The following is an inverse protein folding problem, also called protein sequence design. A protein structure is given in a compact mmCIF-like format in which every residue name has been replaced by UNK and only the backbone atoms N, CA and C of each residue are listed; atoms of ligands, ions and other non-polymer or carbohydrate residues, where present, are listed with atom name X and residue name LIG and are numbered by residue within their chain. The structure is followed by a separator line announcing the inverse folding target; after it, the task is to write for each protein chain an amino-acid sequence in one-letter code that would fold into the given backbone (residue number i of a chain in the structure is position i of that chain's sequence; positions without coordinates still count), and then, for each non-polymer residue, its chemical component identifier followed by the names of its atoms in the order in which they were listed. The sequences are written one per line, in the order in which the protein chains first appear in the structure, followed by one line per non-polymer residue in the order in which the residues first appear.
data_IF_058634072789
#
_entry.id   IF_058634072789
#
_cell.length_a   1.000
_cell.length_b   1.000
_cell.length_c   1.000
_cell.angle_alpha   90.00
_cell.angle_beta   90.00
_cell.angle_gamma   90.00
#
_symmetry.space_group_name_H-M   'P 1'
#
loop_
_entity.id
_entity.type
_entity.pdbx_description
1 polymer ?
#
# COMPACT_ATOMS: atom_id res chain seq x y z
N UNK A 1 -9.12 6.05 -6.01
CA UNK A 1 -8.74 7.02 -7.30
C UNK A 1 -7.65 6.86 -7.54
N UNK A 2 -6.17 7.22 -6.52
CA UNK A 2 -4.81 7.02 -6.72
C UNK A 2 -4.49 5.92 -7.81
N UNK A 3 -4.84 4.79 -7.48
CA UNK A 3 -4.65 3.42 -8.01
C UNK A 3 -5.12 3.46 -8.99
N UNK A 4 -6.47 3.61 -9.07
CA UNK A 4 -6.55 3.52 -10.92
C UNK A 4 -6.46 4.81 -11.86
N UNK A 5 -6.27 5.82 -11.10
CA UNK A 5 -5.41 7.19 -12.36
C UNK A 5 -4.09 6.48 -12.56
N UNK A 6 -3.24 6.08 -11.62
CA UNK A 6 -1.39 5.43 -11.36
C UNK A 6 -1.81 4.37 -12.43
N UNK A 7 -2.58 3.67 -12.21
CA UNK A 7 -2.69 2.55 -13.08
C UNK A 7 -3.07 2.68 -14.25
N UNK A 8 -3.80 3.60 -14.44
CA UNK A 8 -4.36 3.51 -16.10
C UNK A 8 -3.09 4.81 -17.04
N UNK A 9 -2.63 5.16 -16.30
CA UNK A 9 -1.20 5.90 -16.37
C UNK A 9 -0.08 5.03 -16.73
N UNK A 10 0.25 4.28 -15.85
CA UNK A 10 1.26 3.20 -16.35
C UNK A 10 1.01 2.30 -17.34
N UNK A 11 -0.31 2.05 -17.63
CA UNK A 11 -0.92 1.15 -18.70
C UNK A 11 -0.84 1.60 -20.24
N UNK A 12 -1.42 2.88 -20.20
CA UNK A 12 -1.25 3.67 -21.67
C UNK A 12 0.27 4.55 -21.95
N UNK A 13 0.52 5.64 -20.74
CA UNK A 13 1.37 6.46 -20.59
C UNK A 13 2.88 6.00 -20.72
N UNK A 14 2.92 5.18 -19.72
CA UNK A 14 4.58 4.46 -19.18
C UNK A 14 4.95 2.72 -20.12
N UNK A 15 3.86 2.33 -21.04
CA UNK A 15 4.03 0.96 -21.73
C UNK A 15 5.14 0.91 -23.01
N UNK A 16 5.26 2.12 -23.13
CA UNK A 16 6.56 2.18 -24.25
C UNK A 16 7.79 3.34 -23.55
N UNK A 17 7.38 3.41 -22.81
CA UNK A 17 8.44 4.30 -22.01
C UNK A 17 9.49 3.73 -21.46
N UNK A 18 9.10 2.40 -20.30
CA UNK A 18 9.65 1.53 -19.56
C UNK A 18 9.74 0.03 -20.42
N UNK A 19 11.17 -0.54 -20.12
CA UNK A 19 11.17 -1.84 -20.15
C UNK A 19 10.19 -2.98 -19.12
N UNK A 20 9.75 -4.02 -19.79
CA UNK A 20 9.12 -5.09 -19.82
C UNK A 20 8.99 -5.21 -17.91
N UNK A 21 10.12 -5.41 -17.63
CA UNK A 21 10.79 -6.01 -15.98
C UNK A 21 10.52 -4.46 -15.05
N UNK A 22 10.42 -3.38 -15.66
CA UNK A 22 10.50 -1.91 -15.12
C UNK A 22 8.55 -1.89 -14.91
N UNK A 23 7.93 -1.86 -16.28
CA UNK A 23 6.75 -2.16 -15.72
C UNK A 23 6.40 -2.77 -15.10
N UNK A 24 6.16 -4.00 -15.20
CA UNK A 24 5.86 -5.07 -13.99
C UNK A 24 6.21 -4.47 -12.69
N UNK A 25 7.41 -4.11 -12.10
CA UNK A 25 7.33 -3.00 -10.91
C UNK A 25 6.55 -1.63 -10.50
N UNK A 26 6.38 -1.57 -12.11
CA UNK A 26 5.33 -0.43 -11.26
C UNK A 26 3.86 -0.88 -11.21
N UNK A 27 3.49 -1.64 -11.74
CA UNK A 27 2.37 -2.38 -11.68
C UNK A 27 2.15 -3.46 -10.32
N UNK A 28 3.21 -3.72 -10.00
CA UNK A 28 2.89 -4.42 -8.44
C UNK A 28 2.73 -3.29 -7.43
N UNK A 29 3.59 -2.30 -7.83
CA UNK A 29 3.07 -1.03 -7.06
C UNK A 29 1.36 -0.41 -6.68
N UNK A 30 1.62 -0.49 -7.95
CA UNK A 30 -0.30 -0.10 -8.23
C UNK A 30 -1.28 -1.30 -7.42
N UNK A 31 -1.03 -2.52 -7.96
CA UNK A 31 -1.78 -3.80 -7.22
C UNK A 31 -1.51 -3.52 -5.69
N UNK A 32 -0.33 -3.38 -4.96
CA UNK A 32 -0.70 -3.04 -3.64
C UNK A 32 -1.09 -1.91 -3.21
N UNK A 33 -0.97 -0.57 -3.86
CA UNK A 33 -1.94 0.05 -3.47
C UNK A 33 -3.12 0.50 -3.53
N UNK A 34 -3.76 -0.37 -4.85
CA UNK A 34 -4.95 -0.82 -4.72
C UNK A 34 -5.68 -1.87 -3.77
N UNK A 35 -4.81 -2.86 -3.21
CA UNK A 35 -5.74 -3.99 -2.26
C UNK A 35 -5.13 -3.67 -0.66
N UNK A 36 -4.18 -2.78 -0.32
CA UNK A 36 -4.17 -1.66 0.88
C UNK A 36 -4.84 -0.42 0.53
N UNK A 37 -5.51 -0.31 -0.36
CA UNK A 37 -6.37 1.02 -0.01
C UNK A 37 -8.00 0.15 0.00
N UNK A 38 -7.72 -0.82 -0.54
CA UNK A 38 -9.45 -1.45 0.05
C UNK A 38 -9.13 -1.76 1.71
N UNK A 39 -8.09 -2.47 2.03
CA UNK A 39 -7.66 -2.70 3.36
C UNK A 39 -8.08 -1.38 4.45
N UNK A 40 -7.24 -0.01 3.71
CA UNK A 40 -7.86 0.83 4.68
C UNK A 40 -9.39 1.24 4.76
N UNK A 41 -10.31 0.94 3.17
CA UNK A 41 -11.56 1.45 3.79
C UNK A 41 -12.08 0.43 4.34
N UNK A 42 -12.02 -1.21 4.39
CA UNK A 42 -12.80 -1.95 5.64
C UNK A 42 -12.56 -1.17 6.39
N UNK A 43 -10.94 -0.81 7.15
CA UNK A 43 -10.10 -0.66 8.45
C UNK A 43 -11.09 0.40 9.11
N UNK A 44 -11.95 1.58 8.19
CA UNK A 44 -12.44 2.46 8.17
C UNK A 44 -14.35 2.39 8.64
N UNK A 45 -14.51 1.74 7.58
CA UNK A 45 -15.77 1.19 7.98
C UNK A 45 -15.84 0.21 9.23
N UNK A 46 -15.44 -1.08 9.40
CA UNK A 46 -15.29 -1.73 10.79
C UNK A 46 -14.87 -0.25 12.24
N UNK A 47 -13.98 0.47 11.95
CA UNK A 47 -13.86 1.33 13.08
C UNK A 47 -15.52 1.93 12.89
N UNK A 48 -15.63 2.64 12.40
CA UNK A 48 -17.45 3.48 12.31
C UNK A 48 -18.56 2.40 13.05
N UNK A 49 -18.63 0.97 12.21
CA UNK A 49 -19.64 0.59 12.78
C UNK A 49 -19.45 -0.01 14.16
N UNK A 50 -17.85 -0.56 14.53
CA UNK A 50 -18.23 -1.12 15.95
C UNK A 50 -17.46 -0.05 16.96
N UNK A 51 -17.14 1.15 17.16
CA UNK A 51 -16.94 2.11 18.05
C UNK A 51 -15.37 1.57 17.83
N UNK A 52 -14.57 1.12 17.05
CA UNK A 52 -13.18 0.60 17.18
C UNK A 52 -12.26 1.79 16.20
N UNK A 53 -10.96 2.38 17.35
CA UNK A 53 -9.78 3.13 17.08
C UNK A 53 -9.12 1.93 16.43
N UNK A 54 -8.66 2.00 15.25
CA UNK A 54 -7.45 1.76 14.55
C UNK A 54 -6.31 2.19 13.96
N UNK A 55 -6.29 3.19 15.01
CA UNK A 55 -5.18 4.28 14.71
C UNK A 55 -3.78 3.94 14.34
N UNK A 56 -3.01 2.77 15.13
CA UNK A 56 -1.74 2.32 14.81
C UNK A 56 -2.03 1.63 13.38
N UNK A 57 -2.49 0.91 12.61
CA UNK A 57 -2.95 0.03 11.98
C UNK A 57 -3.13 1.08 10.36
N UNK A 58 -4.20 2.01 10.44
CA UNK A 58 -4.30 3.31 10.23
C UNK A 58 -2.79 3.87 9.91
N UNK A 59 -1.87 4.22 10.55
CA UNK A 59 -0.60 5.03 10.21
C UNK A 59 0.52 4.02 9.54
N UNK A 60 0.16 2.51 9.75
CA UNK A 60 1.27 1.66 9.37
C UNK A 60 1.02 1.16 8.01
N UNK A 61 -0.54 1.20 7.76
CA UNK A 61 -0.73 0.77 5.99
C UNK A 61 -1.05 1.97 5.51
N UNK A 62 -0.55 3.19 5.97
CA UNK A 62 -0.89 4.79 4.97
C UNK A 62 0.89 4.77 4.44
N UNK A 63 1.72 4.46 5.51
CA UNK A 63 3.24 4.33 5.53
C UNK A 63 3.79 3.20 4.55
N UNK A 64 2.80 1.85 4.44
CA UNK A 64 3.41 1.30 3.70
C UNK A 64 2.68 1.32 2.35
N UNK A 65 2.04 2.36 1.96
CA UNK A 65 1.70 2.32 1.12
C UNK A 65 2.41 3.21 0.35
N UNK A 66 2.69 4.56 0.79
CA UNK A 66 4.20 5.61 0.33
C UNK A 66 5.37 4.84 0.12
N UNK A 67 5.45 3.92 1.05
CA UNK A 67 7.19 3.68 0.68
C UNK A 67 7.54 2.81 0.08
N UNK A 68 6.33 1.43 -0.14
CA UNK A 68 5.93 0.06 -0.62
C UNK A 68 5.73 0.72 -2.34
N UNK A 69 4.43 1.23 -2.23
CA UNK A 69 3.64 1.10 -3.81
C UNK A 69 4.31 2.26 -3.75
N UNK A 70 4.12 3.62 -3.62
CA UNK A 70 5.24 4.75 -4.19
C UNK A 70 6.66 4.54 -4.21
N UNK A 71 7.06 4.06 -3.95
CA UNK A 71 9.04 3.11 -3.63
C UNK A 71 8.82 2.48 -5.28
N UNK A 72 8.46 1.24 -5.37
CA UNK A 72 7.74 0.15 -6.52
C UNK A 72 7.16 1.25 -7.84
N UNK A 73 6.76 2.50 -7.80
CA UNK A 73 6.76 3.10 -9.21
C UNK A 73 8.00 4.16 -9.05
N UNK A 74 8.57 4.71 -8.36
CA UNK A 74 9.22 5.34 -8.15
C UNK A 74 10.60 4.42 -9.11
N UNK A 75 11.16 3.68 -8.07
CA UNK A 75 12.04 2.82 -8.87
C UNK A 75 11.77 2.27 -10.24
N UNK A 76 10.64 1.87 -10.72
CA UNK A 76 10.47 1.87 -11.92
C UNK A 76 10.55 2.61 -12.75
N UNK A 77 10.47 4.07 -12.54
CA UNK A 77 10.98 5.15 -13.35
C UNK A 77 11.84 5.57 -13.41
N UNK A 78 12.67 5.81 -12.34
CA UNK A 78 13.69 6.16 -11.81
C UNK A 78 15.30 5.40 -12.00
N UNK A 79 15.10 3.97 -11.48
CA UNK A 79 16.16 3.29 -11.80
C UNK A 79 17.03 3.34 -10.44
N UNK A 80 16.61 4.13 -9.76
CA UNK A 80 17.37 4.57 -8.59
C UNK A 80 17.34 3.24 -7.57
N UNK A 81 18.44 2.93 -7.27
CA UNK A 81 18.40 1.80 -6.39
C UNK A 81 18.39 1.99 -4.94
N UNK A 82 18.35 3.32 -4.55
CA UNK A 82 18.34 3.43 -3.14
C UNK A 82 16.78 3.61 -2.69
N UNK A 83 16.15 3.71 -3.70
CA UNK A 83 14.18 4.02 -3.50
C UNK A 83 14.45 2.40 -3.59
N UNK A 84 14.95 1.73 -3.97
CA UNK A 84 14.10 -0.29 -4.23
C UNK A 84 15.05 -0.93 -2.94
N UNK A 85 15.64 -0.17 -2.17
CA UNK A 85 16.27 -0.63 -0.27
C UNK A 85 15.64 0.03 0.16
N UNK A 86 14.63 0.76 0.10
CA UNK A 86 13.62 1.48 0.87
C UNK A 86 11.67 0.29 0.78
N UNK A 87 11.76 -0.14 -0.15
CA UNK A 87 10.67 -0.69 0.10
C UNK A 87 10.08 -1.90 0.24
N UNK A 88 11.34 -2.67 0.75
CA UNK A 88 10.61 -4.02 2.02
C UNK A 88 10.37 -3.59 3.30
N UNK A 89 10.69 -1.96 4.14
CA UNK A 89 10.14 -1.37 4.90
C UNK A 89 8.91 -0.99 4.38
N UNK A 90 8.55 -0.84 3.35
CA UNK A 90 6.99 -0.14 3.37
C UNK A 90 6.38 -1.85 3.69
N UNK A 91 6.70 -2.76 3.19
CA UNK A 91 6.15 -3.95 3.65
C UNK A 91 5.97 -4.65 4.81
N UNK A 92 6.99 -4.15 5.54
CA UNK A 92 6.65 -3.95 6.80
C UNK A 92 5.59 -3.67 7.63
N UNK A 93 5.10 -2.62 6.90
CA UNK A 93 3.98 -1.29 7.49
C UNK A 93 3.02 -2.12 7.27
N UNK A 94 2.65 -2.97 5.99
CA UNK A 94 1.85 -3.74 5.75
C UNK A 94 1.58 -4.86 6.79
N UNK A 95 2.53 -5.78 6.92
CA UNK A 95 2.26 -6.89 7.95
C UNK A 95 1.55 -5.84 9.46
N UNK A 96 2.55 -4.92 9.44
CA UNK A 96 2.18 -4.44 11.13
C UNK A 96 0.77 -3.80 11.49
N UNK A 97 0.32 -3.35 10.13
CA UNK A 97 -1.18 -2.85 9.97
C UNK A 97 -2.27 -3.87 10.16
N UNK A 98 -1.82 -5.62 9.04
CA UNK A 98 -2.58 -6.42 9.67
C UNK A 98 -2.78 -7.29 11.18
N UNK A 99 -1.13 -7.00 11.88
CA UNK A 99 -1.05 -7.41 13.49
C UNK A 99 -1.86 -6.35 14.27
N UNK A 100 -1.70 -5.38 13.75
CA UNK A 100 -1.89 -4.14 15.17
C UNK A 100 -3.66 -4.58 14.64
N UNK A 101 -4.57 -4.53 13.53
CA UNK A 101 -5.62 -4.60 12.91
C UNK A 101 -6.19 -5.83 14.07
N UNK A 102 -5.56 -6.75 13.87
CA UNK A 102 -5.88 -7.70 14.41
C UNK A 102 -6.49 -7.66 16.24
N UNK A 103 -4.90 -7.43 16.38
CA UNK A 103 -5.15 -7.05 18.24
C UNK A 103 -6.36 -5.98 18.97
N UNK A 104 -6.12 -4.86 18.02
CA UNK A 104 -7.02 -3.78 17.96
C UNK A 104 -8.76 -4.17 18.29
N UNK A 105 -8.72 -5.06 17.19
CA UNK A 105 -10.49 -6.20 17.22
C UNK A 105 -10.73 -6.85 17.99
N UNK A 106 -9.16 -8.02 18.31
CA UNK A 106 -9.57 -8.97 19.55
C UNK A 106 -9.77 -8.11 21.24
N UNK A 107 -8.71 -6.71 21.05
CA UNK A 107 -9.25 -6.02 22.17
C UNK A 107 -11.26 -5.26 22.62
N UNK A 108 -11.72 -5.23 21.50
CA UNK A 108 -12.76 -4.86 21.44
C UNK A 108 -13.75 -6.22 21.76
N UNK A 109 -14.00 -7.22 21.60
CA UNK A 109 -14.47 -8.14 21.87
C UNK A 109 -14.27 -9.20 23.10
N UNK A 110 -13.16 -8.65 23.94
CA UNK A 110 -12.66 -9.41 25.14
C UNK A 110 -13.11 -8.49 26.01
N UNK A 111 -13.57 -7.74 26.35
CA UNK A 111 -14.50 -6.50 26.84
C UNK A 111 -16.39 -7.28 27.04
#
# INVERSE_FOLDING_TARGET
MAAVGLGAFGAHGLEKSLSEKSLATYQTGIEYLFYHGLGALALACLGGVHQISFKRSRIAIMLGMLVFSGGCMAYAVTGQKFIAMAIPLGGLGYLFCWALALKELAAKFKK
#
